data_IF_657982122907
#
_entry.id   IF_657982122907
#
_cell.length_a   1.000
_cell.length_b   1.000
_cell.length_c   1.000
_cell.angle_alpha   90.00
_cell.angle_beta   90.00
_cell.angle_gamma   90.00
#
_symmetry.space_group_name_H-M   'P 1'
#
loop_
_entity.id
_entity.type
_entity.pdbx_description
1 polymer ?
#
# COMPACT_ATOMS: atom_id res chain seq x y z
N UNK A 1 -8.81 -10.10 26.66
CA UNK A 1 -7.86 -9.44 27.31
C UNK A 1 -5.94 -9.98 26.43
N UNK A 2 -6.00 -8.75 25.58
CA UNK A 2 -5.21 -8.78 24.23
C UNK A 2 -4.08 -8.16 24.82
N UNK A 3 -3.12 -8.45 26.02
CA UNK A 3 -1.30 -7.24 26.36
C UNK A 3 -0.99 -7.54 24.72
N UNK A 4 -1.81 -5.78 24.12
CA UNK A 4 -0.31 -5.64 23.14
C UNK A 4 1.03 -5.79 23.91
N UNK A 5 1.63 -6.03 23.19
CA UNK A 5 2.89 -6.48 23.53
C UNK A 5 3.66 -5.21 22.53
N UNK A 6 3.82 -4.17 23.62
CA UNK A 6 4.96 -2.73 22.96
C UNK A 6 6.44 -3.24 22.91
N UNK A 7 6.06 -3.92 21.02
CA UNK A 7 7.09 -3.85 20.59
C UNK A 7 8.25 -2.96 20.17
N UNK A 8 9.23 -2.89 20.74
CA UNK A 8 10.26 -1.34 20.88
C UNK A 8 10.04 -1.21 19.06
N UNK A 9 9.26 -0.57 19.10
CA UNK A 9 9.46 -0.10 17.23
C UNK A 9 10.19 1.03 17.36
N UNK A 10 11.24 1.00 16.38
CA UNK A 10 12.33 2.35 15.85
C UNK A 10 13.59 1.44 16.82
N UNK A 11 13.94 0.17 17.18
CA UNK A 11 15.14 -0.30 17.16
C UNK A 11 15.18 -1.69 16.15
N UNK A 12 16.22 -1.44 16.35
CA UNK A 12 17.44 -2.72 14.78
C UNK A 12 16.57 -3.90 15.50
N UNK A 13 16.18 -4.09 16.47
CA UNK A 13 15.65 -5.41 17.40
C UNK A 13 14.28 -5.77 17.43
N UNK A 14 13.38 -3.88 17.38
CA UNK A 14 12.43 -4.39 17.04
C UNK A 14 11.91 -4.50 15.78
N UNK A 15 12.26 -3.93 14.55
CA UNK A 15 12.31 -4.79 13.01
C UNK A 15 12.46 -5.74 12.92
N UNK A 16 13.95 -6.51 13.48
CA UNK A 16 13.76 -8.19 13.34
C UNK A 16 13.07 -8.71 13.66
N UNK A 17 12.17 -8.20 15.15
CA UNK A 17 11.00 -9.06 15.33
C UNK A 17 9.74 -8.72 14.44
N UNK A 18 9.49 -7.44 14.15
CA UNK A 18 8.30 -7.08 13.11
C UNK A 18 8.69 -7.94 11.57
N UNK A 19 9.56 -8.55 11.26
CA UNK A 19 9.84 -8.91 10.40
C UNK A 19 9.70 -10.27 9.98
N UNK A 20 10.06 -11.20 11.67
CA UNK A 20 9.75 -12.42 11.55
C UNK A 20 8.64 -12.69 11.98
N UNK A 21 7.86 -11.88 12.10
CA UNK A 21 6.61 -12.11 12.78
C UNK A 21 5.68 -12.04 11.44
N UNK A 22 5.70 -11.15 10.30
CA UNK A 22 5.42 -10.63 8.86
C UNK A 22 5.39 -11.99 8.30
N UNK A 23 6.55 -12.39 8.00
CA UNK A 23 7.02 -13.64 7.51
C UNK A 23 6.52 -14.59 7.51
N UNK A 24 6.43 -14.92 9.22
CA UNK A 24 6.21 -16.36 9.95
C UNK A 24 4.25 -16.00 9.47
N UNK A 25 3.33 -14.97 10.05
CA UNK A 25 2.20 -14.69 9.56
C UNK A 25 1.75 -15.30 8.15
N UNK A 26 2.75 -14.37 6.81
CA UNK A 26 2.49 -14.94 5.19
C UNK A 26 2.24 -16.29 5.21
N UNK A 27 3.47 -16.90 5.87
CA UNK A 27 3.74 -18.55 5.53
C UNK A 27 2.47 -19.33 6.25
N UNK A 28 1.82 -18.91 7.27
CA UNK A 28 0.76 -19.11 8.13
C UNK A 28 -0.40 -19.57 7.61
N UNK A 29 -0.85 -17.64 7.11
CA UNK A 29 -2.05 -17.83 6.30
C UNK A 29 -1.93 -18.20 4.97
N UNK A 30 -1.23 -18.20 4.25
CA UNK A 30 -1.44 -18.52 2.76
C UNK A 30 -1.02 -20.41 3.03
N UNK A 31 -0.54 -20.77 3.63
CA UNK A 31 -0.24 -22.73 3.16
C UNK A 31 -0.06 -22.96 2.17
N UNK A 32 -0.86 -23.66 1.54
CA UNK A 32 -0.71 -24.22 -0.12
C UNK A 32 -1.01 -23.36 -0.83
N UNK A 33 -1.46 -22.08 -0.56
CA UNK A 33 -1.54 -20.78 -1.84
C UNK A 33 -0.23 -20.20 -2.04
N UNK A 34 0.23 -19.83 -3.49
CA UNK A 34 1.17 -19.08 -3.93
C UNK A 34 0.57 -17.61 -3.64
N UNK A 35 1.81 -16.74 -3.38
CA UNK A 35 1.39 -14.84 -3.36
C UNK A 35 1.32 -14.32 -4.34
N UNK A 36 0.31 -13.25 -4.02
CA UNK A 36 0.05 -12.68 -5.72
C UNK A 36 0.43 -10.84 -5.29
N UNK A 37 1.13 -9.93 -5.91
CA UNK A 37 1.03 -8.83 -5.34
C UNK A 37 1.13 -7.80 -7.11
N UNK A 38 0.64 -6.64 -6.72
CA UNK A 38 1.25 -5.89 -7.76
C UNK A 38 2.39 -5.42 -7.05
N UNK A 39 3.35 -4.83 -7.93
CA UNK A 39 4.52 -4.10 -7.64
C UNK A 39 4.60 -2.86 -8.34
N UNK A 40 4.68 -1.83 -8.03
CA UNK A 40 4.58 -0.61 -8.43
C UNK A 40 5.96 0.15 -8.75
N UNK A 41 7.09 -0.24 -8.27
CA UNK A 41 8.18 0.83 -8.07
C UNK A 41 8.57 1.64 -6.83
N UNK A 42 7.26 1.79 -6.36
CA UNK A 42 6.87 2.61 -4.85
C UNK A 42 7.64 1.45 -3.32
N UNK A 43 8.14 2.54 -2.30
CA UNK A 43 8.45 1.60 -1.46
C UNK A 43 7.61 0.48 -0.12
N UNK A 44 6.33 0.69 -0.70
CA UNK A 44 5.39 -0.27 0.22
C UNK A 44 5.35 -1.16 -0.45
N UNK A 45 5.46 -1.37 -2.00
CA UNK A 45 5.14 -2.26 -2.73
C UNK A 45 6.87 -3.43 -3.11
N UNK A 46 8.18 -2.53 -2.79
CA UNK A 46 9.00 -2.96 -2.03
C UNK A 46 9.56 -3.38 -1.25
N UNK A 47 8.98 -3.24 0.42
CA UNK A 47 8.96 -3.76 1.46
C UNK A 47 7.93 -5.28 1.37
N UNK A 48 6.92 -5.15 0.78
CA UNK A 48 5.69 -6.11 0.93
C UNK A 48 6.52 -7.31 -0.51
N UNK A 49 6.94 -6.92 -1.44
CA UNK A 49 7.60 -8.06 -2.04
C UNK A 49 8.61 -8.44 -1.49
N UNK A 50 9.75 -7.61 -0.42
CA UNK A 50 10.85 -8.60 0.06
C UNK A 50 10.45 -9.36 0.99
N UNK A 51 8.96 -8.99 1.74
CA UNK A 51 8.60 -9.92 2.96
C UNK A 51 7.97 -11.37 2.06
N UNK A 52 7.38 -11.28 1.18
CA UNK A 52 6.80 -12.16 0.35
C UNK A 52 8.09 -12.90 -0.21
N UNK A 53 8.88 -13.01 -1.03
CA UNK A 53 10.14 -13.28 -1.32
C UNK A 53 10.59 -14.35 -0.46
N UNK A 54 10.86 -13.83 1.01
CA UNK A 54 11.43 -14.30 2.21
C UNK A 54 10.83 -14.79 2.91
N UNK A 55 8.93 -14.86 3.07
CA UNK A 55 8.16 -16.20 3.23
C UNK A 55 8.39 -17.68 2.55
N UNK A 56 7.87 -16.94 1.06
CA UNK A 56 7.75 -18.15 -0.30
C UNK A 56 8.58 -18.10 -1.18
N UNK A 57 9.69 -17.80 -1.36
CA UNK A 57 10.69 -17.77 -2.44
C UNK A 57 10.57 -18.35 -3.98
N UNK A 58 10.10 -19.24 -4.22
CA UNK A 58 9.74 -19.70 -5.06
C UNK A 58 8.03 -19.80 -5.47
N UNK A 59 7.12 -19.55 -4.59
CA UNK A 59 5.66 -19.16 -4.58
C UNK A 59 5.31 -17.74 -4.97
N UNK A 60 6.13 -16.76 -5.09
CA UNK A 60 5.77 -15.66 -4.83
C UNK A 60 6.10 -14.95 -6.40
N UNK A 61 4.76 -14.53 -6.93
CA UNK A 61 4.56 -13.74 -8.15
C UNK A 61 3.98 -12.11 -7.60
N UNK A 62 4.72 -11.66 -8.73
CA UNK A 62 4.41 -10.59 -9.21
C UNK A 62 3.38 -9.66 -10.64
N UNK A 63 2.76 -8.85 -10.67
CA UNK A 63 2.07 -7.82 -11.85
C UNK A 63 2.58 -6.60 -11.94
N UNK A 64 3.28 -6.66 -12.81
CA UNK A 64 3.48 -4.83 -12.69
C UNK A 64 2.71 -4.30 -14.43
N UNK A 65 1.58 -3.11 -14.07
CA UNK A 65 0.67 -3.06 -14.47
C UNK A 65 0.48 -1.36 -14.44
N UNK A 66 1.55 -1.08 -16.14
CA UNK A 66 1.37 0.16 -16.01
C UNK A 66 0.65 0.59 -16.79
N UNK A 67 0.67 2.08 -17.41
CA UNK A 67 -0.13 3.16 -17.87
C UNK A 67 0.87 3.71 -19.02
N UNK A 68 0.58 4.96 -19.98
CA UNK A 68 1.48 5.42 -20.77
C UNK A 68 1.43 6.82 -19.81
N UNK A 69 0.89 6.98 -18.49
CA UNK A 69 1.33 8.18 -18.23
C UNK A 69 2.67 7.37 -16.68
N UNK A 70 2.49 6.26 -16.61
CA UNK A 70 3.56 5.43 -15.59
C UNK A 70 4.84 6.10 -15.93
N UNK A 71 5.67 6.45 -14.54
CA UNK A 71 6.74 7.10 -14.11
C UNK A 71 7.54 5.79 -14.97
N UNK A 72 8.75 5.78 -16.04
CA UNK A 72 9.34 4.92 -16.56
C UNK A 72 10.44 4.13 -15.29
N UNK A 73 10.90 5.18 -14.61
CA UNK A 73 12.02 4.73 -13.60
C UNK A 73 11.54 4.17 -12.58
N UNK A 74 10.11 4.14 -12.46
CA UNK A 74 9.39 2.96 -11.32
C UNK A 74 8.83 1.60 -12.02
N UNK A 75 8.56 1.55 -13.41
CA UNK A 75 9.01 0.44 -14.00
C UNK A 75 9.63 -0.06 -14.06
N UNK A 76 11.06 0.51 -14.22
CA UNK A 76 12.70 -0.22 -14.38
C UNK A 76 13.03 -0.96 -13.03
N UNK A 77 12.67 0.23 -12.12
CA UNK A 77 12.70 0.20 -10.28
C UNK A 77 11.91 -1.15 -9.87
N UNK A 78 10.44 -1.39 -10.28
CA UNK A 78 9.80 -2.71 -10.30
C UNK A 78 10.44 -3.95 -10.87
N UNK A 79 10.97 -3.75 -12.37
CA UNK A 79 11.25 -4.90 -13.14
C UNK A 79 12.86 -5.29 -11.76
N UNK A 80 13.95 -4.52 -11.56
CA UNK A 80 15.21 -4.90 -10.83
C UNK A 80 14.78 -5.48 -10.04
N UNK A 81 13.90 -5.02 -9.19
CA UNK A 81 13.55 -5.67 -7.71
C UNK A 81 12.96 -7.10 -7.84
N UNK A 82 11.85 -7.28 -8.96
CA UNK A 82 12.05 -8.66 -9.13
C UNK A 82 13.02 -9.76 -9.55
N UNK A 83 13.57 -8.82 -10.38
CA UNK A 83 14.94 -10.16 -10.68
C UNK A 83 15.72 -10.05 -9.65
N UNK A 84 16.28 -8.80 -8.34
CA UNK A 84 16.87 -9.33 -7.55
C UNK A 84 16.39 -9.86 -6.38
N UNK A 85 15.03 -10.43 -5.87
CA UNK A 85 14.13 -11.36 -5.27
C UNK A 85 14.10 -12.43 -6.18
N UNK A 86 14.05 -12.72 -7.16
CA UNK A 86 13.91 -13.81 -7.65
C UNK A 86 12.42 -13.99 -7.97
N UNK A 87 11.60 -13.38 -7.78
CA UNK A 87 9.80 -12.95 -7.99
C UNK A 87 9.97 -13.33 -9.75
N UNK A 88 9.02 -14.27 -9.81
CA UNK A 88 8.20 -14.44 -10.99
C UNK A 88 7.41 -13.25 -11.25
N UNK A 89 7.77 -12.57 -12.43
CA UNK A 89 6.41 -11.84 -12.58
C UNK A 89 6.02 -11.51 -14.29
N UNK A 90 4.41 -11.20 -14.60
CA UNK A 90 4.06 -10.51 -15.65
C UNK A 90 4.13 -8.95 -15.77
N UNK A 91 4.46 -8.32 -17.34
CA UNK A 91 4.14 -7.08 -17.46
C UNK A 91 2.71 -6.70 -18.02
N UNK A 92 1.99 -6.18 -17.66
CA UNK A 92 0.59 -6.22 -18.09
C UNK A 92 0.62 -4.91 -18.15
N UNK A 93 0.49 -3.82 -19.37
CA UNK A 93 -0.23 -2.72 -19.56
C UNK A 93 -1.89 -2.64 -19.73
N UNK A 94 -2.38 -1.67 -19.19
CA UNK A 94 -3.90 -1.62 -18.67
C UNK A 94 -4.32 -0.48 -19.16
N UNK A 95 -3.31 0.01 -20.60
CA UNK A 95 -3.60 1.20 -21.28
C UNK A 95 -5.02 1.18 -21.97
N UNK A 96 -5.02 -0.20 -22.95
CA UNK A 96 -6.02 -0.50 -23.66
C UNK A 96 -7.46 -0.61 -22.94
N UNK A 97 -7.58 -1.17 -21.38
CA UNK A 97 -8.30 -1.67 -20.81
C UNK A 97 -9.16 -0.19 -20.42
N UNK A 98 -8.20 0.84 -20.18
CA UNK A 98 -8.56 2.17 -19.23
C UNK A 98 -9.32 2.72 -20.61
N UNK A 99 -8.89 2.77 -22.16
CA UNK A 99 -8.86 3.35 -23.12
C UNK A 99 -10.56 3.01 -23.61
N UNK A 100 -11.03 1.48 -23.61
CA UNK A 100 -11.86 1.26 -23.75
C UNK A 100 -13.35 1.85 -22.65
N UNK A 101 -12.88 2.01 -21.90
CA UNK A 101 -13.91 2.75 -20.42
C UNK A 101 -14.13 4.03 -20.82
N UNK A 102 -12.91 4.54 -21.08
CA UNK A 102 -13.00 5.92 -21.56
C UNK A 102 -13.58 6.46 -22.60
N UNK A 103 -13.60 5.79 -23.75
CA UNK A 103 -14.76 5.53 -25.20
C UNK A 103 -16.22 5.54 -24.23
N UNK A 104 -16.45 4.45 -23.17
CA UNK A 104 -17.82 4.24 -22.85
C UNK A 104 -18.20 5.04 -22.07
N UNK A 105 -17.71 6.10 -21.19
CA UNK A 105 -18.16 6.78 -20.52
C UNK A 105 -18.03 8.47 -20.85
N UNK A 106 -17.72 8.27 -21.94
CA UNK A 106 -18.32 9.58 -22.78
C UNK A 106 -18.23 10.68 -22.08
N UNK A 107 -17.02 11.34 -20.91
CA UNK A 107 -17.63 12.15 -20.15
C UNK A 107 -16.03 12.76 -19.95
N UNK A 108 -15.95 13.90 -19.48
CA UNK A 108 -14.11 14.61 -18.94
C UNK A 108 -13.85 13.67 -17.87
N UNK A 109 -12.92 12.96 -17.35
CA UNK A 109 -12.71 12.52 -16.29
C UNK A 109 -11.84 13.58 -15.77
N UNK A 110 -11.85 13.83 -14.31
CA UNK A 110 -11.19 14.46 -13.16
C UNK A 110 -10.12 13.01 -13.24
N UNK A 111 -8.75 13.67 -12.84
CA UNK A 111 -7.27 12.79 -12.34
C UNK A 111 -8.03 11.54 -11.37
N UNK A 112 -8.64 12.30 -10.28
CA UNK A 112 -8.85 11.06 -9.76
C UNK A 112 -9.75 10.20 -10.10
N UNK A 113 -11.13 10.08 -10.90
CA UNK A 113 -11.35 9.36 -11.30
C UNK A 113 -10.85 8.26 -12.11
N UNK A 114 -9.67 8.76 -13.09
CA UNK A 114 -8.87 8.10 -13.91
C UNK A 114 -7.98 7.08 -13.03
N UNK A 115 -7.45 7.75 -12.30
CA UNK A 115 -6.41 6.86 -11.04
C UNK A 115 -7.84 6.06 -10.43
N UNK A 116 -8.80 6.16 -10.14
CA UNK A 116 -9.50 4.74 -9.48
C UNK A 116 -10.00 3.75 -10.07
N UNK A 117 -9.86 3.96 -11.47
CA UNK A 117 -10.46 3.04 -12.57
C UNK A 117 -9.32 2.53 -12.62
N UNK A 118 -7.90 3.04 -13.00
CA UNK A 118 -6.84 2.51 -12.81
C UNK A 118 -6.38 1.22 -12.08
N UNK A 119 -6.85 2.03 -10.39
CA UNK A 119 -6.62 0.98 -9.25
C UNK A 119 -7.36 -0.08 -9.49
N UNK A 120 -8.92 0.11 -10.08
CA UNK A 120 -9.66 -1.23 -10.15
C UNK A 120 -9.77 -2.05 -10.86
N UNK A 121 -9.11 -1.76 -12.54
CA UNK A 121 -8.64 -2.22 -13.07
C UNK A 121 -7.23 -3.02 -12.87
N UNK A 122 -6.62 -2.48 -12.04
CA UNK A 122 -4.99 -3.29 -11.53
C UNK A 122 -5.92 -4.65 -11.19
N UNK A 123 -6.76 -4.32 -9.79
CA UNK A 123 -7.39 -5.11 -8.60
C UNK A 123 -8.28 -6.34 -9.50
N UNK A 124 -8.52 -5.70 -10.59
CA UNK A 124 -9.34 -7.18 -11.33
C UNK A 124 -8.02 -8.13 -12.33
N UNK A 125 -7.16 -7.69 -12.58
CA UNK A 125 -5.77 -8.75 -13.24
C UNK A 125 -5.34 -9.16 -12.39
N UNK A 126 -5.31 -8.93 -10.81
CA UNK A 126 -4.94 -9.29 -9.84
C UNK A 126 -5.51 -10.60 -9.65
N UNK A 127 -6.74 -10.36 -9.14
CA UNK A 127 -7.86 -11.71 -8.49
C UNK A 127 -7.79 -12.85 -9.68
N UNK A 128 -7.84 -11.71 -11.53
CA UNK A 128 -8.17 -12.95 -12.28
C UNK A 128 -7.39 -13.64 -12.32
N UNK A 129 -5.53 -13.26 -12.50
CA UNK A 129 -4.24 -13.65 -12.34
C UNK A 129 -4.32 -14.66 -11.06
N UNK A 130 -4.35 -14.58 -9.96
CA UNK A 130 -4.51 -15.29 -9.06
C UNK A 130 -5.49 -16.44 -8.46
N UNK A 131 -6.37 -16.25 -9.07
CA UNK A 131 -7.26 -17.81 -9.77
C UNK A 131 -6.58 -18.60 -10.19
N UNK A 132 -5.54 -18.23 -11.16
CA UNK A 132 -5.17 -19.55 -12.43
C UNK A 132 -3.84 -19.87 -12.11
N UNK A 133 -3.41 -19.38 -10.55
CA UNK A 133 -1.96 -19.79 -10.30
C UNK A 133 -2.57 -19.95 -8.71
N UNK A 134 -3.50 -20.13 -8.13
CA UNK A 134 -4.07 -20.62 -7.04
C UNK A 134 -3.05 -20.23 -5.68
N UNK A 135 -3.43 -18.67 -6.12
CA UNK A 135 -2.28 -17.69 -5.11
C UNK A 135 -3.58 -16.79 -4.45
N UNK A 136 -3.32 -16.06 -3.03
CA UNK A 136 -4.04 -14.76 -2.44
C UNK A 136 -3.16 -13.67 -3.01
N UNK A 137 -3.84 -12.72 -3.24
CA UNK A 137 -3.64 -11.17 -3.81
C UNK A 137 -3.00 -10.78 -2.16
N UNK A 138 -1.75 -10.09 -1.90
CA UNK A 138 -1.33 -9.53 -1.05
C UNK A 138 -1.11 -7.66 -1.13
N UNK A 139 -1.79 -7.19 -0.38
CA UNK A 139 -1.79 -6.09 -0.46
C UNK A 139 -0.52 -5.38 0.12
N UNK A 140 -0.11 -4.05 -0.29
CA UNK A 140 0.80 -2.91 0.07
C UNK A 140 0.71 -1.97 0.61
N UNK A 141 -1.27 -1.57 1.11
CA UNK A 141 -1.16 -0.42 1.95
C UNK A 141 -0.66 -0.55 3.35
N UNK A 142 -0.11 0.63 3.92
CA UNK A 142 0.58 0.83 5.13
C UNK A 142 -0.81 1.45 6.15
N UNK A 143 -0.20 1.56 7.14
CA UNK A 143 -1.47 2.36 8.54
C UNK A 143 -2.02 3.37 8.22
N UNK A 144 -0.47 4.22 7.67
CA UNK A 144 -1.23 5.74 7.31
C UNK A 144 -2.32 6.20 6.05
N UNK A 145 -1.84 5.28 5.53
CA UNK A 145 -2.96 5.19 3.87
C UNK A 145 -3.90 4.62 4.47
N UNK A 146 -4.27 3.37 4.90
CA UNK A 146 -5.31 3.04 5.46
C UNK A 146 -6.20 4.08 6.31
N UNK A 147 -5.65 4.65 7.78
CA UNK A 147 -6.34 5.42 8.57
C UNK A 147 -6.77 6.40 8.23
N UNK A 148 -6.62 7.20 6.34
CA UNK A 148 -6.64 8.63 5.94
C UNK A 148 -7.43 8.08 4.76
N UNK A 149 -7.65 6.60 4.73
CA UNK A 149 -8.72 6.17 3.12
C UNK A 149 -8.05 6.39 2.17
N UNK A 150 -6.63 6.80 2.12
CA UNK A 150 -6.02 7.25 1.12
C UNK A 150 -5.45 5.90 0.00
N UNK A 151 -6.65 5.30 -0.89
CA UNK A 151 -6.53 4.37 -1.54
C UNK A 151 -7.79 4.35 -2.12
N UNK A 152 -8.04 3.09 -3.06
CA UNK A 152 -9.28 3.61 -3.60
C UNK A 152 -9.85 1.66 -3.24
N UNK A 153 -11.32 1.88 -2.28
CA UNK A 153 -12.19 0.95 -2.18
C UNK A 153 -12.46 0.29 -3.41
N UNK A 154 -12.28 -1.44 -3.46
CA UNK A 154 -12.35 -2.25 -4.20
C UNK A 154 -11.20 -2.04 -5.72
N UNK A 155 -10.32 -1.35 -5.23
CA UNK A 155 -9.12 -0.90 -6.02
C UNK A 155 -8.07 -1.70 -5.40
N UNK A 156 -7.02 -0.76 -5.07
CA UNK A 156 -5.62 -0.90 -5.03
C UNK A 156 -5.55 -1.47 -3.28
N UNK A 157 -6.51 -1.38 -2.27
CA UNK A 157 -7.07 -1.32 -1.17
C UNK A 157 -7.81 -3.29 -0.70
N UNK A 158 -8.02 -3.08 -2.05
CA UNK A 158 -8.80 -5.13 -2.36
C UNK A 158 -7.59 -5.96 -1.88
N UNK A 159 -7.42 -6.95 -1.25
CA UNK A 159 -6.55 -7.98 -1.26
C UNK A 159 -7.10 -8.69 0.15
N UNK A 160 -6.13 -10.31 0.01
CA UNK A 160 -6.52 -11.25 1.22
C UNK A 160 -5.76 -11.09 2.21
N UNK A 161 -4.63 -10.40 2.25
CA UNK A 161 -3.67 -10.32 3.57
C UNK A 161 -2.98 -8.59 2.98
N UNK A 162 -2.96 -8.10 4.26
CA UNK A 162 -2.16 -6.76 4.09
C UNK A 162 -0.97 -6.77 5.00
N UNK A 163 -0.22 -7.24 4.75
CA UNK A 163 1.06 -7.75 5.64
C UNK A 163 1.77 -6.17 6.45
N UNK A 164 1.72 -5.06 6.06
CA UNK A 164 1.81 -3.71 6.73
C UNK A 164 1.44 -2.71 6.91
N UNK A 165 -0.37 -3.26 7.15
CA UNK A 165 -1.50 -2.50 7.59
C UNK A 165 -0.97 -1.73 8.89
N UNK A 166 -0.22 -2.13 9.59
CA UNK A 166 -0.18 -1.75 11.12
C UNK A 166 1.40 -1.13 11.24
N UNK A 167 1.87 -0.88 10.36
CA UNK A 167 3.07 -0.01 9.96
C UNK A 167 2.75 1.54 9.55
N UNK A 168 3.06 2.38 10.03
CA UNK A 168 2.96 4.02 9.54
C UNK A 168 4.24 3.81 8.44
N UNK A 169 3.57 4.69 7.59
CA UNK A 169 4.71 5.51 6.11
C UNK A 169 5.91 5.91 6.94
N UNK A 170 6.18 6.46 7.85
CA UNK A 170 7.66 6.89 8.74
C UNK A 170 8.05 5.68 8.99
N UNK A 171 7.55 4.37 9.74
CA UNK A 171 8.16 3.64 9.68
C UNK A 171 8.15 2.66 8.42
N UNK A 172 7.63 2.42 7.62
CA UNK A 172 7.88 1.83 6.41
C UNK A 172 9.57 2.63 5.87
N UNK A 173 9.70 3.48 6.07
CA UNK A 173 11.35 4.22 5.87
C UNK A 173 12.35 3.12 5.87
N UNK A 174 11.72 3.38 7.58
CA UNK A 174 13.37 2.48 8.37
C UNK A 174 12.87 1.01 7.75
N UNK A 175 12.22 0.33 8.13
CA UNK A 175 11.61 -0.89 7.48
C UNK A 175 12.34 -1.33 6.75
N UNK A 176 12.27 -0.45 5.57
CA UNK A 176 13.20 -0.55 4.40
C UNK A 176 14.65 -1.08 4.31
N UNK A 177 15.06 -0.09 5.31
CA UNK A 177 15.92 -0.45 5.05
C UNK A 177 16.52 -1.37 6.20
N UNK A 178 15.81 -1.63 7.20
CA UNK A 178 16.51 -2.75 7.56
C UNK A 178 16.27 -4.45 7.07
N UNK A 179 15.20 -4.33 6.12
CA UNK A 179 14.95 -5.42 4.79
C UNK A 179 16.24 -5.13 3.68
N UNK A 180 17.22 -4.20 3.96
CA UNK A 180 17.73 -3.82 2.78
C UNK A 180 17.36 -3.82 1.60
N UNK A 181 16.38 -3.09 1.53
CA UNK A 181 15.20 -2.24 0.32
C UNK A 181 16.67 -1.38 -0.58
N UNK A 182 16.47 -1.27 -1.79
CA UNK A 182 17.64 -0.61 -2.36
C UNK A 182 16.87 1.21 -1.94
N UNK A 183 18.33 1.94 -1.80
CA UNK A 183 18.23 2.99 -1.40
C UNK A 183 17.72 3.92 -2.79
N UNK A 184 16.99 3.52 -3.98
CA UNK A 184 16.13 3.90 -4.90
C UNK A 184 15.07 4.36 -4.54
N UNK A 185 14.51 3.24 -3.73
CA UNK A 185 13.21 3.21 -3.39
C UNK A 185 13.10 4.22 -2.43
N UNK A 186 14.13 4.25 -1.16
CA UNK A 186 13.99 4.91 0.50
C UNK A 186 13.97 6.23 0.13
N UNK A 187 15.17 6.95 -0.95
CA UNK A 187 14.68 8.41 -1.75
C UNK A 187 13.89 8.94 -2.50
N UNK A 188 13.19 8.01 -2.77
CA UNK A 188 11.87 8.61 -3.90
C UNK A 188 10.76 9.61 -2.77
N UNK A 189 9.83 10.06 -3.05
CA UNK A 189 9.14 10.80 -2.57
C UNK A 189 8.09 9.91 -3.00
N UNK A 190 6.99 9.47 -1.80
CA UNK A 190 5.84 9.22 -1.74
C UNK A 190 4.80 9.30 -2.84
N UNK A 191 4.37 8.61 -3.61
CA UNK A 191 3.66 8.87 -4.87
C UNK A 191 2.60 7.91 -5.23
N UNK A 192 1.51 7.76 -5.27
CA UNK A 192 0.41 6.96 -5.76
C UNK A 192 0.64 6.71 -7.56
N UNK A 193 1.96 7.48 -8.08
CA UNK A 193 1.63 7.21 -9.87
C UNK A 193 0.93 7.24 -10.37
N UNK A 194 -0.53 8.19 -10.21
CA UNK A 194 -1.66 8.01 -11.24
C UNK A 194 -2.10 9.08 -11.87
N UNK A 195 -1.01 9.83 -11.63
CA UNK A 195 -1.12 11.21 -12.62
C UNK A 195 0.45 11.76 -12.55
N UNK A 196 1.19 12.80 -14.03
CA UNK A 196 2.58 12.96 -13.87
C UNK A 196 2.42 14.22 -12.81
N UNK A 197 3.68 14.24 -11.92
CA UNK A 197 3.75 15.46 -10.72
C UNK A 197 2.85 14.79 -9.50
N UNK A 198 2.21 13.79 -9.43
CA UNK A 198 1.58 13.53 -8.25
C UNK A 198 2.59 13.56 -6.81
N UNK A 199 1.81 13.47 -5.87
CA UNK A 199 2.52 13.38 -4.72
C UNK A 199 1.72 13.23 -3.80
N UNK A 200 1.71 12.53 -2.36
CA UNK A 200 1.00 11.68 -1.36
C UNK A 200 0.46 12.85 -0.54
N UNK A 201 1.97 13.68 -0.15
CA UNK A 201 1.82 14.95 0.62
C UNK A 201 1.21 15.88 0.20
N UNK A 202 1.27 16.22 -1.25
CA UNK A 202 0.38 17.25 -2.30
C UNK A 202 -0.75 16.99 -2.26
N UNK A 203 -1.41 15.79 -2.09
CA UNK A 203 -2.30 15.46 -2.06
C UNK A 203 -3.24 15.65 -0.74
N UNK A 204 -2.58 15.28 0.02
CA UNK A 204 -3.17 15.37 2.24
C UNK A 204 -3.13 16.75 2.26
N UNK A 205 -1.60 17.24 1.72
CA UNK A 205 -1.94 19.19 2.42
C UNK A 205 -0.95 18.86 3.35
N UNK A 206 -0.39 17.68 4.14
CA UNK A 206 0.82 17.37 5.18
C UNK A 206 1.87 16.83 4.83
N UNK A 207 3.10 16.71 5.27
CA UNK A 207 4.14 15.82 5.37
C UNK A 207 3.50 13.89 6.25
N UNK A 208 4.25 13.12 5.57
CA UNK A 208 3.80 11.97 6.87
C UNK A 208 4.69 11.86 7.82
N UNK A 209 5.65 12.52 7.90
CA UNK A 209 6.02 12.85 9.41
C UNK A 209 4.92 13.24 10.47
N UNK A 210 4.24 14.69 9.80
CA UNK A 210 3.19 15.11 10.70
C UNK A 210 1.90 14.46 10.93
N UNK A 211 1.27 13.43 10.01
CA UNK A 211 0.32 13.05 9.21
C UNK A 211 0.43 11.92 10.45
N UNK A 212 1.62 11.34 10.87
CA UNK A 212 2.14 9.58 11.57
C UNK A 212 2.22 10.15 13.23
N UNK A 213 2.21 10.81 13.49
CA UNK A 213 2.53 11.63 14.62
C UNK A 213 1.18 12.54 15.50
N UNK A 214 0.24 13.05 14.59
CA UNK A 214 -1.11 13.62 14.94
C UNK A 214 -1.89 11.96 14.71
N UNK A 215 -1.81 10.80 14.28
CA UNK A 215 -2.74 9.74 13.86
C UNK A 215 -2.14 8.84 15.06
N UNK A 216 -1.41 8.68 15.61
CA UNK A 216 -0.81 8.14 16.71
C UNK A 216 -1.17 8.67 18.34
N UNK A 217 -1.45 10.50 17.80
CA UNK A 217 -1.87 10.87 19.07
C UNK A 217 -3.62 11.10 19.14
N UNK A 218 -4.02 10.98 18.16
CA UNK A 218 -5.24 11.00 18.18
C UNK A 218 -6.54 10.65 18.96
N UNK A 219 -6.08 9.53 19.60
CA UNK A 219 -6.93 8.38 20.48
C UNK A 219 -7.11 8.82 21.83
N UNK A 220 -5.51 9.07 22.35
CA UNK A 220 -5.04 9.15 23.25
C UNK A 220 -4.01 10.32 23.77
N UNK A 221 -4.11 11.59 23.03
CA UNK A 221 -3.29 12.47 23.46
C UNK A 221 -3.37 13.84 22.44
N UNK A 222 -4.60 13.96 22.13
CA UNK A 222 -5.34 14.62 20.82
C UNK A 222 -4.77 15.86 21.42
N UNK A 223 -5.37 16.71 22.64
CA UNK A 223 -4.48 18.27 22.90
C UNK A 223 -2.66 18.05 22.69
N UNK A 224 -1.36 17.36 22.93
CA UNK A 224 -0.57 17.23 22.44
C UNK A 224 -0.38 17.59 21.04
N UNK A 225 -1.27 16.84 20.31
CA UNK A 225 -1.03 16.88 18.81
C UNK A 225 -1.87 18.52 18.38
N UNK A 226 -2.84 19.30 19.04
CA UNK A 226 -3.27 20.10 18.39
C UNK A 226 -2.19 21.20 19.13
N UNK A 227 -1.56 21.11 20.41
CA UNK A 227 -0.20 22.14 20.63
C UNK A 227 0.82 22.06 19.73
N UNK A 228 0.97 20.90 19.49
CA UNK A 228 1.84 20.54 18.67
C UNK A 228 2.21 21.28 17.20
N UNK A 229 1.08 20.96 16.35
CA UNK A 229 0.77 20.74 15.13
C UNK A 229 -0.56 21.98 14.88
N UNK A 230 -1.17 22.19 15.32
CA UNK A 230 -1.89 23.58 15.55
C UNK A 230 -3.39 22.55 15.53
N UNK A 231 -4.70 23.31 15.61
CA UNK A 231 -6.21 22.91 15.55
C UNK A 231 -6.65 22.12 14.64
N UNK A 232 -6.35 23.38 13.36
CA UNK A 232 -6.53 23.03 11.48
C UNK A 232 -6.08 21.85 11.29
N UNK A 233 -4.83 21.63 11.24
CA UNK A 233 -3.89 20.23 11.02
C UNK A 233 -4.55 18.93 11.90
N UNK A 234 -4.87 18.93 13.21
CA UNK A 234 -5.48 17.58 13.80
C UNK A 234 -6.71 17.62 13.09
N UNK A 235 -7.77 18.23 13.00
CA UNK A 235 -8.50 18.30 12.64
C UNK A 235 -9.31 17.94 10.91
N UNK A 236 -8.01 18.68 10.21
CA UNK A 236 -8.14 17.41 8.75
C UNK A 236 -7.85 16.49 8.52
N UNK A 237 -6.82 16.27 9.33
CA UNK A 237 -6.82 14.45 9.30
C UNK A 237 -7.68 13.66 10.22
N UNK A 238 -7.86 14.50 11.68
CA UNK A 238 -9.50 13.51 11.72
C UNK A 238 -10.33 13.34 11.05
N UNK A 239 -10.62 14.01 10.02
CA UNK A 239 -11.92 14.40 9.64
C UNK A 239 -12.09 13.22 8.25
N UNK A 240 -10.61 13.31 7.73
CA UNK A 240 -10.33 12.36 6.54
C UNK A 240 -10.13 10.88 7.12
N UNK A 241 -9.85 10.44 8.74
CA UNK A 241 -10.02 9.33 9.12
C UNK A 241 -11.21 8.93 9.23
N UNK A 242 -12.07 9.57 10.02
CA UNK A 242 -13.73 9.59 10.46
C UNK A 242 -14.45 9.63 8.59
N UNK A 243 -14.04 10.09 8.04
CA UNK A 243 -15.28 10.28 6.55
C UNK A 243 -14.79 9.03 5.88
N UNK A 244 -13.12 8.43 6.13
CA UNK A 244 -12.89 7.09 5.17
C UNK A 244 -12.98 5.92 5.99
N UNK A 245 -13.29 5.98 7.57
CA UNK A 245 -13.56 4.87 8.32
C UNK A 245 -14.20 4.03 7.18
N UNK A 246 -15.36 3.79 6.48
CA UNK A 246 -16.28 2.62 5.46
C UNK A 246 -15.16 2.18 4.82
N UNK A 247 -14.42 2.45 4.61
CA UNK A 247 -13.25 1.90 3.81
C UNK A 247 -11.96 0.67 3.95
N UNK A 248 -12.30 0.70 5.25
CA UNK A 248 -11.42 -0.49 6.49
C UNK A 248 -12.82 -1.00 6.81
N UNK A 249 -13.69 -1.39 6.28
CA UNK A 249 -14.73 -2.24 7.05
C UNK A 249 -15.41 -3.35 5.57
N UNK A 250 -15.94 -4.29 6.17
CA UNK A 250 -16.49 -4.91 4.92
C UNK A 250 -18.00 -3.75 5.03
N UNK A 251 -18.90 -4.10 3.59
CA UNK A 251 -20.07 -3.68 3.43
C UNK A 251 -21.00 -3.75 4.98
N UNK A 252 -21.54 -3.16 5.04
CA UNK A 252 -22.21 -2.74 6.30
C UNK A 252 -23.63 -3.73 5.72
N UNK A 253 -24.10 -4.63 7.07
CA UNK A 253 -25.13 -5.88 6.75
C UNK A 253 -26.41 -4.72 7.38
N UNK A 254 -27.20 -4.52 7.10
CA UNK A 254 -28.73 -3.93 7.36
C UNK A 254 -29.36 -4.94 8.07
N UNK A 255 -29.73 -5.27 10.00
CA UNK A 255 -30.49 -5.89 9.81
C UNK A 255 -31.49 -5.67 9.99
N UNK A 256 -32.93 -6.43 9.46
CA UNK A 256 -34.21 -6.52 9.55
C UNK A 256 -34.79 -6.87 10.53
#
# INVERSE_FOLDING_TARGET
MQKEANLGKGTMKGYQKIEETLVFSLKDKTKDKQLLLGVSGGIDSAVVATLCARAKPDETHALIMPTASSNRQNMDDALNLCEKLNIKYKVLSIEGILNAFYETIDVNLSNLRKGNLAARVRMSLLYDYSSSINALVIGTSNKSELMLGYGTIFGDLACAINPIGELYKSEIFEFAKHLGVDENFIKKAPSADLWDGQSDEGDIGYSYAVIDEILQNLENNKEQAIKKFGLKAVLDIENRVVSNRFKRQMPLIVKI
#
